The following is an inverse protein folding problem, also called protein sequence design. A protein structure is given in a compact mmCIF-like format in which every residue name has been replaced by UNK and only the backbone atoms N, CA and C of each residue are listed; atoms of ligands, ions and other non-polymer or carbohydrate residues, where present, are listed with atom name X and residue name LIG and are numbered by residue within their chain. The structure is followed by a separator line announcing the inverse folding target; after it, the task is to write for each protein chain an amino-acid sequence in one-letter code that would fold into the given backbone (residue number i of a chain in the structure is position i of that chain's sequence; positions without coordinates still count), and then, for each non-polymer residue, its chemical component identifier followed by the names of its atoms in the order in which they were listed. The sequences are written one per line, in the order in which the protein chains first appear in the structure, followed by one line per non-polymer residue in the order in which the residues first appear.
data_IF_203364444174
#
_entry.id   IF_203364444174
#
_cell.length_a   1.000
_cell.length_b   1.000
_cell.length_c   1.000
_cell.angle_alpha   90.00
_cell.angle_beta   90.00
_cell.angle_gamma   90.00
#
_symmetry.space_group_name_H-M   'P 1'
#
loop_
_entity.id
_entity.type
_entity.pdbx_description
1 polymer ?
#
# COMPACT_ATOMS: atom_id res chain seq x y z
N UNK A 1 -16.65 11.01 -17.14
CA UNK A 1 -15.75 11.11 -16.06
C UNK A 1 -14.74 12.28 -15.88
N UNK A 2 -14.80 12.90 -15.00
CA UNK A 2 -14.34 13.74 -14.19
C UNK A 2 -13.20 14.47 -15.15
N UNK A 3 -12.80 15.71 -15.57
CA UNK A 3 -11.77 16.15 -15.50
C UNK A 3 -10.67 15.62 -14.32
N UNK A 4 -10.68 15.64 -13.12
CA UNK A 4 -9.89 16.12 -12.08
C UNK A 4 -9.45 14.00 -12.04
N UNK A 5 -10.59 12.86 -12.30
CA UNK A 5 -10.00 11.66 -13.00
C UNK A 5 -8.55 11.11 -13.59
N UNK A 6 -8.79 12.13 -14.85
CA UNK A 6 -8.10 11.68 -15.86
C UNK A 6 -6.84 12.79 -15.49
N UNK A 7 -6.65 13.72 -15.14
CA UNK A 7 -5.73 14.58 -14.56
C UNK A 7 -4.73 13.56 -13.59
N UNK A 8 -5.44 13.28 -12.52
CA UNK A 8 -5.10 12.60 -11.68
C UNK A 8 -4.93 11.23 -11.69
N UNK A 9 -4.96 10.86 -12.94
CA UNK A 9 -4.38 9.15 -13.66
C UNK A 9 -4.99 7.70 -12.45
N UNK A 10 -6.58 9.01 -11.86
CA UNK A 10 -7.39 7.36 -11.37
C UNK A 10 -7.78 6.54 -12.23
N UNK A 11 -7.84 6.55 -13.37
CA UNK A 11 -8.05 5.23 -14.07
C UNK A 11 -7.23 4.59 -14.56
N UNK A 12 -5.95 4.63 -13.80
CA UNK A 12 -5.13 3.64 -14.25
C UNK A 12 -4.04 3.43 -12.01
N UNK A 13 -5.09 3.55 -11.96
CA UNK A 13 -4.97 3.29 -10.18
C UNK A 13 -5.56 1.61 -10.23
N UNK A 14 -5.03 0.91 -9.46
CA UNK A 14 -5.63 -0.52 -9.31
C UNK A 14 -5.09 -0.81 -7.92
N UNK A 15 -5.99 -0.54 -7.24
CA UNK A 15 -6.31 -0.80 -5.79
C UNK A 15 -5.87 -2.18 -5.36
N UNK A 16 -6.38 -2.67 -5.48
CA UNK A 16 -5.76 -4.63 -5.33
C UNK A 16 -4.51 -4.67 -5.29
N UNK A 17 -2.94 -3.85 -6.21
CA UNK A 17 -2.38 -3.49 -6.00
C UNK A 17 -1.84 -3.28 -4.65
N UNK A 18 -2.65 -2.12 -3.92
CA UNK A 18 -1.89 -2.13 -2.39
C UNK A 18 -1.79 -2.95 -1.51
N UNK A 19 -2.57 -3.82 -1.30
CA UNK A 19 -2.73 -5.14 -0.50
C UNK A 19 -2.49 -6.55 -1.04
N UNK A 20 -1.81 -6.90 -2.09
CA UNK A 20 -1.44 -8.27 -3.14
C UNK A 20 -0.01 -7.75 -3.02
N UNK A 21 0.67 -8.81 -3.25
CA UNK A 21 2.58 -9.64 -3.55
C UNK A 21 2.45 -10.05 -5.02
N UNK A 22 3.71 -10.12 -5.63
CA UNK A 22 4.06 -10.89 -6.91
C UNK A 22 4.38 -12.20 -6.07
N UNK A 23 4.80 -12.41 -5.12
CA UNK A 23 5.49 -13.45 -3.90
C UNK A 23 4.98 -14.32 -3.56
N UNK A 24 4.04 -13.78 -2.62
CA UNK A 24 3.54 -14.73 -1.71
C UNK A 24 1.46 -14.12 -2.02
N UNK A 25 0.87 -15.44 -1.06
CA UNK A 25 -0.22 -15.16 -1.26
C UNK A 25 -0.72 -13.81 -0.13
N UNK A 26 -2.28 -12.93 -0.92
CA UNK A 26 -2.54 -12.00 0.13
C UNK A 26 -2.24 -12.11 1.79
N UNK A 27 -3.02 -13.29 2.21
CA UNK A 27 -2.65 -13.57 3.71
C UNK A 27 -1.45 -13.40 4.42
N UNK A 28 -0.69 -13.91 3.31
CA UNK A 28 0.89 -13.98 4.10
C UNK A 28 1.35 -12.75 4.31
N UNK A 29 1.11 -12.26 3.26
CA UNK A 29 2.09 -10.33 3.03
C UNK A 29 1.08 -9.71 4.23
N UNK A 30 -0.42 -9.95 4.27
CA UNK A 30 -1.09 -9.64 5.81
C UNK A 30 -0.59 -9.58 6.75
N UNK A 31 -0.42 -10.07 7.09
CA UNK A 31 0.23 -11.18 8.51
C UNK A 31 1.93 -10.89 8.35
N UNK A 32 2.47 -10.41 7.41
CA UNK A 32 4.14 -10.21 7.46
C UNK A 32 3.67 -8.17 7.96
N UNK A 33 3.17 -7.98 7.36
CA UNK A 33 2.45 -6.49 7.23
C UNK A 33 2.24 -6.22 8.90
N UNK A 34 0.96 -6.82 9.23
CA UNK A 34 0.72 -6.77 10.32
C UNK A 34 2.09 -6.80 11.97
N UNK A 35 2.82 -8.07 11.49
CA UNK A 35 3.97 -8.01 12.31
C UNK A 35 4.97 -6.85 12.40
N UNK A 36 5.14 -6.19 11.17
CA UNK A 36 5.81 -5.15 10.68
C UNK A 36 5.49 -3.89 11.73
N UNK A 37 4.25 -3.84 11.30
CA UNK A 37 3.28 -2.74 11.95
C UNK A 37 3.29 -2.90 13.50
N UNK A 38 2.96 -4.19 13.85
CA UNK A 38 2.90 -3.66 15.47
C UNK A 38 4.29 -3.59 15.66
N UNK A 39 5.68 -3.80 15.61
CA UNK A 39 6.97 -3.36 15.58
C UNK A 39 6.96 -2.18 15.03
N UNK A 40 6.78 -1.63 14.73
CA UNK A 40 7.22 0.06 14.30
C UNK A 40 5.69 0.80 15.17
N UNK A 41 4.82 0.13 16.01
CA UNK A 41 4.14 1.01 16.71
C UNK A 41 4.77 0.62 18.33
N UNK A 42 5.39 -0.17 18.30
CA UNK A 42 5.94 -0.42 19.96
C UNK A 42 7.05 0.52 19.62
N UNK A 43 7.88 0.68 18.76
CA UNK A 43 9.29 1.82 18.48
C UNK A 43 8.63 3.39 18.90
N UNK A 44 7.65 3.68 17.69
CA UNK A 44 7.11 5.23 18.08
C UNK A 44 6.26 5.01 19.44
N UNK A 45 5.93 4.34 19.79
CA UNK A 45 5.60 4.86 21.60
C UNK A 45 6.81 4.94 21.99
N UNK A 46 7.34 3.78 22.38
CA UNK A 46 8.68 4.20 23.32
C UNK A 46 9.51 5.52 22.84
N UNK A 47 9.20 6.43 21.78
CA UNK A 47 10.19 7.34 21.48
C UNK A 47 9.34 8.52 21.41
N UNK A 48 7.85 8.62 21.52
CA UNK A 48 6.78 9.34 22.12
C UNK A 48 7.01 9.45 23.90
N UNK A 49 7.10 8.26 24.44
CA UNK A 49 6.96 7.85 25.82
C UNK A 49 9.11 8.40 26.84
N UNK A 50 9.95 8.35 25.63
CA UNK A 50 11.29 8.89 25.78
C UNK A 50 11.42 10.85 25.74
N UNK A 51 10.01 11.08 24.63
CA UNK A 51 9.96 12.43 24.09
C UNK A 51 10.07 13.18 24.91
N UNK A 52 11.28 14.43 25.71
CA UNK A 52 10.50 16.19 26.48
C UNK A 52 9.37 16.42 26.05
N UNK A 53 9.28 16.93 24.36
CA UNK A 53 7.87 17.65 24.24
C UNK A 53 7.52 16.79 22.92
N UNK A 54 6.11 17.10 22.79
CA UNK A 54 5.74 17.11 20.82
C UNK A 54 6.53 18.41 20.28
N UNK A 55 7.11 19.06 20.34
CA UNK A 55 7.86 20.31 19.62
C UNK A 55 9.00 19.21 19.64
N UNK A 56 9.66 18.32 20.02
CA UNK A 56 11.31 17.84 20.35
C UNK A 56 10.89 16.67 19.13
N UNK A 57 9.73 16.18 19.53
CA UNK A 57 9.38 14.80 18.35
C UNK A 57 9.38 15.56 17.21
N UNK A 58 8.40 16.34 16.79
CA UNK A 58 8.19 16.96 15.46
C UNK A 58 9.06 17.82 14.93
N UNK A 59 10.23 18.08 15.70
CA UNK A 59 11.14 18.84 15.19
C UNK A 59 12.00 17.95 14.00
N UNK A 60 12.23 16.85 14.21
CA UNK A 60 13.03 15.78 13.45
C UNK A 60 12.57 15.48 12.23
N UNK A 61 12.60 15.37 10.80
CA UNK A 61 12.37 14.85 9.81
C UNK A 61 12.12 13.31 9.77
N UNK A 62 13.47 12.65 10.63
CA UNK A 62 13.35 11.18 10.45
C UNK A 62 12.29 10.76 11.53
N UNK A 63 11.49 11.40 12.43
CA UNK A 63 10.35 11.09 13.30
C UNK A 63 9.07 11.17 12.26
N UNK A 64 9.64 12.56 11.27
CA UNK A 64 7.69 12.67 10.99
C UNK A 64 7.85 11.79 10.08
N UNK A 65 8.84 11.44 9.33
CA UNK A 65 8.84 10.33 7.79
C UNK A 65 8.69 9.15 8.72
N UNK A 66 9.04 8.93 10.28
CA UNK A 66 8.60 7.15 11.09
C UNK A 66 7.24 7.31 10.94
N UNK A 67 6.35 8.47 11.18
CA UNK A 67 5.02 8.23 12.12
C UNK A 67 4.58 8.11 10.33
N UNK A 68 4.60 8.57 9.41
CA UNK A 68 4.54 8.96 8.12
C UNK A 68 4.09 6.82 8.13
N UNK A 69 5.65 5.81 7.90
CA UNK A 69 5.44 4.81 7.83
C UNK A 69 4.79 4.10 8.74
N UNK A 70 4.51 4.16 9.70
CA UNK A 70 2.93 3.79 11.34
C UNK A 70 2.30 3.73 10.47
N UNK A 71 1.66 5.23 9.92
CA UNK A 71 0.34 5.12 9.50
C UNK A 71 0.00 4.21 8.03
N UNK A 72 0.75 4.20 7.16
CA UNK A 72 1.09 3.57 5.99
C UNK A 72 0.68 1.89 6.35
N UNK A 73 1.68 1.44 7.60
CA UNK A 73 1.63 0.14 7.79
C UNK A 73 0.04 -0.11 8.37
N UNK A 74 -0.02 0.87 8.98
CA UNK A 74 -1.81 0.82 9.82
C UNK A 74 -2.78 0.18 8.86
N UNK A 75 -3.02 1.82 8.06
CA UNK A 75 -3.44 1.47 6.61
C UNK A 75 -4.08 0.29 5.73
N UNK A 76 -2.24 -0.14 5.46
CA UNK A 76 -2.12 -0.94 4.87
C UNK A 76 -2.91 -2.82 5.49
N UNK A 77 -2.38 -2.43 6.60
CA UNK A 77 -2.69 -3.55 7.33
C UNK A 77 -4.36 -4.06 7.35
N UNK A 78 -5.28 -2.89 7.65
CA UNK A 78 -6.24 -2.79 7.57
C UNK A 78 -7.08 -2.98 6.40
N UNK A 79 -6.54 -2.32 5.48
CA UNK A 79 -7.10 -2.51 3.92
C UNK A 79 -6.79 -4.17 3.71
N UNK A 80 -5.61 -4.80 4.14
CA UNK A 80 -5.43 -6.40 3.80
C UNK A 80 -6.60 -7.05 4.29
N UNK A 81 -6.71 -6.89 5.74
CA UNK A 81 -7.43 -8.07 6.31
C UNK A 81 -8.83 -7.55 5.83
N UNK A 82 -9.66 -6.61 5.86
CA UNK A 82 -10.87 -6.09 4.82
C UNK A 82 -10.89 -6.60 3.35
N UNK A 83 -9.54 -6.59 3.20
CA UNK A 83 -9.31 -7.30 1.75
C UNK A 83 -9.92 -8.38 1.55
N UNK A 84 -9.13 -9.37 3.01
CA UNK A 84 -9.35 -10.67 3.06
C UNK A 84 -10.92 -11.23 3.16
N UNK A 85 -11.71 -10.66 3.91
CA UNK A 85 -13.08 -10.78 4.52
C UNK A 85 -14.01 -10.88 3.25
N UNK A 86 -13.78 -10.27 2.19
CA UNK A 86 -14.25 -10.14 0.58
C UNK A 86 -14.15 -11.69 0.02
N UNK A 87 -15.76 -12.08 -0.39
CA UNK A 87 -15.43 -13.02 -1.08
C UNK A 87 -14.73 -13.41 -2.37
N UNK A 88 -13.83 -14.13 -2.74
CA UNK A 88 -12.99 -13.90 -4.14
C UNK A 88 -13.17 -13.67 -4.85
N UNK A 89 -14.75 -13.90 -5.26
CA UNK A 89 -15.07 -13.15 -6.78
C UNK A 89 -15.51 -11.63 -6.04
N UNK A 90 -15.78 -10.89 -5.44
CA UNK A 90 -15.65 -9.86 -4.71
C UNK A 90 -14.60 -8.89 -5.02
N UNK A 91 -13.87 -9.77 -4.36
CA UNK A 91 -12.19 -8.74 -3.88
C UNK A 91 -11.82 -7.97 -5.32
N UNK A 92 -11.69 -7.78 -6.39
CA UNK A 92 -11.18 -7.20 -7.09
C UNK A 92 -12.22 -5.94 -7.37
N UNK A 93 -13.59 -6.13 -6.75
CA UNK A 93 -14.14 -4.76 -7.17
C UNK A 93 -14.20 -3.91 -5.76
N UNK A 94 -14.60 -4.65 -4.23
CA UNK A 94 -14.27 -3.74 -3.06
C UNK A 94 -13.21 -3.13 -2.92
N UNK A 95 -12.06 -2.63 -3.37
CA UNK A 95 -11.52 -1.25 -3.06
C UNK A 95 -11.55 -0.53 -4.14
N UNK A 96 -12.46 -0.84 -5.65
CA UNK A 96 -12.77 0.13 -6.36
C UNK A 96 -13.92 0.60 -6.36
N UNK A 97 -15.02 -0.38 -5.23
CA UNK A 97 -16.12 0.61 -5.26
C UNK A 97 -16.36 1.80 -4.01
N UNK A 98 -15.25 1.91 -3.19
CA UNK A 98 -14.74 2.98 -2.05
C UNK A 98 -14.22 4.09 -2.89
N UNK A 99 -14.30 5.27 -1.96
CA UNK A 99 -14.00 6.61 -2.74
C UNK A 99 -12.57 6.76 -3.07
N UNK A 100 -12.23 7.01 -4.21
CA UNK A 100 -10.77 7.18 -4.73
C UNK A 100 -9.77 7.81 -4.58
N UNK A 101 -10.19 8.60 -3.46
CA UNK A 101 -9.41 9.72 -2.55
C UNK A 101 -8.57 9.08 -1.65
N UNK A 102 -9.25 7.95 -0.67
CA UNK A 102 -8.45 7.26 0.14
C UNK A 102 -7.19 6.36 -0.92
N UNK A 103 -7.71 5.69 -1.94
CA UNK A 103 -6.84 5.38 -2.83
C UNK A 103 -5.57 6.04 -3.28
N UNK A 104 -5.97 6.99 -3.18
CA UNK A 104 -4.52 8.12 -4.31
C UNK A 104 -3.76 8.79 -3.10
N UNK A 105 -4.92 9.08 -1.91
CA UNK A 105 -3.81 9.44 -0.86
C UNK A 105 -2.89 8.45 -0.22
N UNK A 106 -3.56 7.34 -0.15
CA UNK A 106 -2.62 6.33 0.29
C UNK A 106 -1.17 5.56 -1.09
N UNK A 107 -1.47 6.43 -2.34
CA UNK A 107 -0.69 5.92 -2.97
C UNK A 107 0.55 7.14 -2.84
N UNK A 108 0.27 8.13 -2.31
CA UNK A 108 1.16 9.40 -2.20
C UNK A 108 1.99 9.07 -1.06
N UNK A 109 0.94 8.53 0.22
CA UNK A 109 1.85 8.26 1.24
C UNK A 109 2.82 7.31 1.01
N UNK A 110 2.51 5.76 0.40
CA UNK A 110 3.97 4.99 -0.30
C UNK A 110 4.54 5.46 -1.03
N UNK A 111 4.68 6.33 -1.64
CA UNK A 111 5.47 6.70 -2.47
C UNK A 111 6.21 7.75 -1.58
N UNK A 112 6.28 8.08 -0.15
CA UNK A 112 6.81 9.07 0.65
C UNK A 112 7.59 7.81 1.40
N UNK A 113 6.92 7.02 1.72
CA UNK A 113 7.92 5.99 2.31
C UNK A 113 8.55 5.36 1.43
N UNK A 114 8.46 4.77 0.39
CA UNK A 114 9.60 4.08 -0.11
C UNK A 114 10.59 4.88 -0.54
N UNK A 115 10.39 6.40 0.16
CA UNK A 115 11.65 7.13 -1.11
C UNK A 115 12.17 7.50 0.61
N UNK A 116 11.41 8.51 1.47
CA UNK A 116 12.25 8.93 2.44
C UNK A 116 13.17 7.62 3.08
N UNK A 117 12.39 6.23 3.54
CA UNK A 117 12.94 5.37 4.11
C UNK A 117 14.34 4.56 3.75
N UNK A 118 14.86 5.14 2.16
CA UNK A 118 15.88 5.19 2.22
C UNK A 118 16.97 6.09 2.26
N UNK A 119 16.09 7.28 1.95
CA UNK A 119 17.36 9.16 2.15
C UNK A 119 18.26 8.70 3.64
N UNK A 120 16.96 8.59 4.43
CA UNK A 120 16.47 8.84 5.96
C UNK A 120 18.00 7.77 6.16
N UNK A 121 18.12 6.61 6.07
CA UNK A 121 19.41 5.76 6.62
C UNK A 121 21.00 6.57 5.86
N UNK A 122 20.98 6.96 4.75
CA UNK A 122 21.56 7.17 3.95
C UNK A 122 22.06 8.72 4.84
N UNK A 123 21.49 9.27 5.09
CA UNK A 123 21.33 10.88 5.29
C UNK A 123 22.18 10.72 6.99
N UNK A 124 21.45 9.78 7.85
CA UNK A 124 21.46 9.58 8.92
C UNK A 124 23.54 8.87 9.36
N UNK A 125 23.83 7.88 8.79
CA UNK A 125 24.70 7.22 8.62
C UNK A 125 25.60 7.91 8.23
N UNK A 126 25.94 8.55 6.88
CA UNK A 126 26.42 9.52 6.49
C UNK A 126 26.89 10.75 7.29
N UNK A 127 25.82 11.08 7.43
CA UNK A 127 26.52 12.85 8.11
C UNK A 127 25.86 13.05 9.78
N UNK A 128 25.03 12.51 10.25
CA UNK A 128 24.55 12.49 11.59
C UNK A 128 25.03 11.31 12.45
N UNK A 129 25.67 10.49 12.34
CA UNK A 129 25.71 9.32 12.81
C UNK A 129 27.36 9.49 13.44
N UNK A 130 27.19 10.76 14.62
CA UNK A 130 28.41 10.72 15.11
C UNK A 130 28.32 10.39 17.10
N UNK A 131 29.02 9.94 17.29
CA UNK A 131 28.64 8.98 18.30
C UNK A 131 28.84 9.31 19.70
N UNK A 132 27.10 9.34 19.89
CA UNK A 132 26.63 9.75 21.27
C UNK A 132 26.14 8.78 22.54
N UNK A 133 26.87 9.03 23.63
CA UNK A 133 26.56 7.96 24.06
C UNK A 133 25.10 7.86 25.02
N UNK A 134 24.66 6.65 24.03
CA UNK A 134 23.26 6.51 24.52
C UNK A 134 22.79 5.33 25.42
N UNK A 135 21.37 4.93 26.29
CA UNK A 135 21.29 4.25 26.73
C UNK A 135 20.68 2.82 25.73
N UNK A 136 21.00 1.89 26.63
CA UNK A 136 20.52 0.53 25.37
C UNK A 136 19.20 0.85 24.97
N UNK A 137 17.71 1.35 25.38
CA UNK A 137 16.89 1.65 24.79
C UNK A 137 17.04 2.69 23.74
N UNK A 138 18.15 3.46 23.87
CA UNK A 138 17.86 5.08 23.26
C UNK A 138 19.01 4.05 21.77
N UNK A 139 19.42 3.20 21.68
CA UNK A 139 20.52 2.58 20.78
C UNK A 139 19.39 2.18 19.89
N UNK A 140 18.59 1.21 20.85
CA UNK A 140 17.25 0.04 19.75
C UNK A 140 16.26 1.30 19.15
N UNK A 141 15.91 2.80 19.48
CA UNK A 141 15.26 3.51 19.61
C UNK A 141 16.10 3.96 17.94
N UNK A 142 17.09 4.37 18.23
CA UNK A 142 18.11 4.76 16.77
C UNK A 142 18.32 3.79 16.00
N UNK A 143 18.92 2.90 16.26
CA UNK A 143 18.32 1.81 14.77
C UNK A 143 17.65 1.43 14.33
N UNK A 144 15.97 1.54 14.88
CA UNK A 144 14.97 1.23 14.66
C UNK A 144 14.22 2.36 13.40
N UNK A 145 14.82 3.92 14.17
CA UNK A 145 14.12 4.93 12.96
C UNK A 145 15.26 5.26 11.99
N UNK A 146 16.15 4.47 12.34
CA UNK A 146 17.63 5.06 11.66
C UNK A 146 18.11 3.78 10.42
N UNK A 147 17.87 2.97 10.54
CA UNK A 147 17.78 1.42 9.52
C UNK A 147 17.43 0.81 9.31
N UNK A 148 16.63 0.34 10.81
CA UNK A 148 15.42 -0.85 10.48
C UNK A 148 13.78 -0.41 9.79
N UNK A 149 14.16 0.61 9.97
CA UNK A 149 13.14 1.33 8.93
C UNK A 149 13.44 1.36 7.42
N UNK A 150 14.60 1.48 6.96
CA UNK A 150 14.91 0.95 5.10
C UNK A 150 14.88 -0.28 5.05
N UNK A 151 14.69 -1.41 6.17
CA UNK A 151 14.35 -2.13 6.13
C UNK A 151 13.23 -2.67 5.61
N UNK A 152 11.93 -2.15 6.22
CA UNK A 152 10.63 -2.27 6.06
C UNK A 152 10.56 -1.41 4.64
N UNK A 153 10.93 -0.20 4.37
CA UNK A 153 10.70 -0.08 3.20
C UNK A 153 11.23 -0.98 1.99
N UNK A 154 12.56 -1.63 2.51
CA UNK A 154 13.04 -2.94 1.16
C UNK A 154 11.91 -3.81 1.31
N UNK A 155 11.19 -4.36 2.10
CA UNK A 155 10.11 -5.22 2.49
C UNK A 155 9.03 -4.92 1.67
N UNK A 156 8.60 -3.50 1.95
CA UNK A 156 7.34 -3.02 0.88
C UNK A 156 7.85 -2.97 -0.88
N UNK A 157 8.98 -2.65 -0.58
CA UNK A 157 9.56 -2.93 -2.01
C UNK A 157 9.83 -4.41 -2.55
N UNK A 158 9.84 -5.48 -1.98
CA UNK A 158 10.13 -6.46 -2.65
C UNK A 158 8.77 -7.60 -2.47
N UNK A 159 8.25 -7.27 -1.48
CA UNK A 159 6.84 -7.93 -1.66
C UNK A 159 5.74 -7.70 -2.20
N UNK A 160 5.38 -5.99 -1.77
CA UNK A 160 4.23 -5.00 -2.34
C UNK A 160 3.95 -5.41 -4.03
N UNK A 161 2.82 -5.18 -4.67
CA UNK A 161 2.22 -5.50 -5.95
C UNK A 161 2.25 -3.52 -6.60
N UNK A 162 2.23 -3.35 -5.49
CA UNK A 162 1.97 -1.35 -5.38
C UNK A 162 3.66 -0.53 -6.33
N UNK A 163 3.28 0.71 -6.88
CA UNK A 163 4.09 1.28 -7.66
C UNK A 163 4.21 2.67 -7.33
N UNK A 164 5.27 3.02 -8.29
CA UNK A 164 5.51 4.43 -8.30
C UNK A 164 5.03 5.23 -9.19
N UNK A 165 4.47 6.59 -9.17
CA UNK A 165 4.23 7.41 -10.67
C UNK A 165 5.18 8.68 -10.67
N UNK A 166 5.93 8.89 -12.44
CA UNK A 166 6.66 10.06 -12.20
C UNK A 166 6.22 11.67 -11.60
N UNK A 167 5.05 11.44 -11.33
CA UNK A 167 4.63 12.69 -10.78
C UNK A 167 4.59 12.85 -9.25
N UNK A 168 4.62 11.78 -8.67
CA UNK A 168 4.44 11.49 -7.33
C UNK A 168 6.07 12.35 -6.65
N UNK A 169 6.92 12.21 -7.49
CA UNK A 169 8.52 12.74 -7.46
C UNK A 169 7.83 14.37 -6.58
N UNK A 170 7.46 15.02 -7.48
CA UNK A 170 6.66 16.44 -7.18
C UNK A 170 6.11 16.61 -5.67
N UNK A 171 5.27 16.13 -5.33
CA UNK A 171 4.70 15.52 -3.97
C UNK A 171 5.34 15.81 -2.91
N UNK A 172 6.69 14.09 -3.03
CA UNK A 172 7.78 14.15 -2.62
C UNK A 172 8.21 14.74 -2.16
N UNK A 173 9.11 15.57 -3.41
CA UNK A 173 10.05 17.25 -2.96
C UNK A 173 9.17 18.36 -2.33
N UNK A 174 7.74 18.11 -2.52
CA UNK A 174 6.89 19.17 -1.69
C UNK A 174 7.02 18.97 -0.47
N UNK A 175 6.56 17.95 -0.06
CA UNK A 175 6.88 17.44 1.68
C UNK A 175 8.45 17.77 1.82
N UNK A 176 9.07 17.69 1.24
CA UNK A 176 10.75 18.05 1.93
C UNK A 176 10.82 19.49 1.68
N UNK A 177 10.42 19.99 1.07
CA UNK A 177 10.33 21.31 0.62
C UNK A 177 9.66 22.16 2.12
N UNK A 178 8.54 21.69 3.03
CA UNK A 178 7.26 21.99 3.75
C UNK A 178 8.60 21.47 4.68
N UNK A 179 9.03 20.65 4.96
CA UNK A 179 10.09 20.43 6.12
C UNK A 179 11.54 21.15 6.44
N UNK A 180 11.60 21.81 5.10
CA UNK A 180 12.70 23.00 5.04
C UNK A 180 12.59 23.93 5.35
N UNK A 181 11.13 24.66 5.58
CA UNK A 181 10.61 25.88 6.04
C UNK A 181 10.61 25.37 7.32
N UNK A 182 9.84 24.47 8.13
CA UNK A 182 9.85 24.22 8.85
C UNK A 182 11.23 24.40 9.94
N UNK A 183 12.71 23.75 9.38
CA UNK A 183 13.94 24.22 9.97
C UNK A 183 13.95 25.86 10.66
N UNK A 184 13.66 26.83 9.51
CA UNK A 184 13.70 28.23 10.27
C UNK A 184 12.03 28.82 10.91
N UNK A 185 11.29 28.12 11.18
CA UNK A 185 10.43 28.28 12.30
C UNK A 185 11.21 27.53 13.38
N UNK A 186 11.95 26.15 13.41
CA UNK A 186 12.51 25.57 14.71
C UNK A 186 13.49 26.98 14.92
N UNK A 187 14.25 26.95 14.32
CA UNK A 187 15.55 28.17 14.39
C UNK A 187 15.17 29.70 15.26
N UNK A 188 13.78 30.03 14.66
CA UNK A 188 13.62 31.33 15.36
C UNK A 188 12.60 30.78 16.56
N UNK A 189 12.47 29.94 16.21
CA UNK A 189 11.54 29.55 17.94
C UNK A 189 12.15 28.85 19.69
N UNK A 190 13.50 27.96 19.04
CA UNK A 190 14.51 27.47 19.70
C UNK A 190 15.65 27.69 19.76
N UNK A 191 16.15 28.62 18.65
CA UNK A 191 17.66 28.76 18.63
C UNK A 191 18.60 28.45 18.08
N UNK A 192 18.20 27.32 17.49
CA UNK A 192 19.13 26.04 16.82
C UNK A 192 18.62 25.32 15.66
N UNK A 193 19.34 25.22 14.98
CA UNK A 193 19.43 24.49 13.72
C UNK A 193 18.83 22.73 13.99
N UNK A 194 17.98 22.11 13.35
CA UNK A 194 17.70 21.23 13.93
C UNK A 194 18.70 19.93 13.38
N UNK A 195 19.39 20.27 12.18
CA UNK A 195 20.73 19.68 11.86
C UNK A 195 21.75 20.45 11.07
N UNK A 196 22.54 20.08 11.52
CA UNK A 196 23.97 21.04 11.21
C UNK A 196 24.42 21.36 9.60
N UNK A 197 23.72 20.41 9.29
CA UNK A 197 24.08 20.56 7.70
C UNK A 197 22.91 21.19 6.93
N UNK A 198 21.76 21.66 7.97
CA UNK A 198 20.63 22.76 6.91
C UNK A 198 21.06 23.75 8.32
N UNK A 199 22.35 24.03 8.72
CA UNK A 199 22.76 25.33 9.31
C UNK A 199 22.91 26.79 8.18
N UNK A 200 21.82 27.73 7.85
CA UNK A 200 21.85 28.51 7.31
C UNK A 200 23.41 29.21 7.23
N UNK A 201 23.42 29.67 8.60
CA UNK A 201 24.65 30.60 9.41
C UNK A 201 26.33 30.00 8.45
N UNK A 202 26.25 28.58 7.86
CA UNK A 202 27.40 28.60 7.08
C UNK A 202 27.22 28.83 5.99
N UNK A 203 26.36 30.30 4.88
CA UNK A 203 26.57 30.56 3.76
C UNK A 203 26.40 29.21 2.67
N UNK A 204 27.77 29.29 2.32
CA UNK A 204 27.74 28.17 0.72
C UNK A 204 27.73 27.05 0.69
N UNK A 205 28.27 26.47 2.24
CA UNK A 205 28.05 24.83 2.19
C UNK A 205 26.78 24.23 2.31
N UNK A 206 25.55 24.66 3.28
CA UNK A 206 24.78 25.29 3.18
C UNK A 206 23.77 24.90 2.46
N UNK A 207 23.98 25.84 1.41
CA UNK A 207 23.21 25.35 -0.05
C UNK A 207 24.04 24.43 -1.11
N UNK A 208 24.87 24.01 -0.86
CA UNK A 208 25.48 22.72 -1.54
C UNK A 208 24.80 21.72 -0.66
N UNK A 209 24.28 21.61 0.07
CA UNK A 209 23.69 20.77 1.25
C UNK A 209 21.70 20.50 0.98
N UNK A 210 21.38 21.78 0.99
CA UNK A 210 19.94 22.18 0.62
C UNK A 210 20.09 21.60 -1.17
N UNK A 211 21.00 21.81 -2.47
CA UNK A 211 20.90 21.53 -3.40
C UNK A 211 21.36 19.65 -3.70
N UNK A 212 21.95 19.51 -2.70
CA UNK A 212 22.70 17.71 -3.04
C UNK A 212 21.35 16.84 -2.73
N UNK A 213 20.47 17.51 -1.30
CA UNK A 213 19.75 16.29 -1.02
C UNK A 213 18.20 16.30 -1.55
N UNK A 214 18.25 17.51 -2.52
CA UNK A 214 17.65 17.48 -3.42
C UNK A 214 17.55 16.68 -4.52
N UNK A 215 18.54 17.06 -5.26
CA UNK A 215 19.28 16.37 -6.29
C UNK A 215 19.22 14.71 -5.98
N UNK A 216 19.65 14.59 -4.63
CA UNK A 216 19.44 13.02 -4.09
C UNK A 216 17.91 12.32 -3.90
N UNK A 217 17.45 13.09 -3.73
CA UNK A 217 15.71 12.94 -3.63
C UNK A 217 15.26 12.72 -4.94
N UNK A 218 15.79 13.05 -5.58
CA UNK A 218 15.01 12.61 -7.24
C UNK A 218 15.62 11.55 -7.67
N UNK A 219 17.08 11.56 -7.47
CA UNK A 219 17.79 10.43 -8.17
C UNK A 219 17.52 8.83 -7.82
N UNK A 220 17.16 9.12 -5.95
CA UNK A 220 16.54 7.60 -5.51
C UNK A 220 15.49 7.48 -5.76
N UNK A 221 14.50 8.71 -5.95
CA UNK A 221 13.16 8.33 -6.25
C UNK A 221 12.88 7.44 -7.77
N UNK A 222 13.56 8.34 -9.19
CA UNK A 222 13.62 7.48 -9.84
C UNK A 222 14.44 5.83 -10.16
N UNK A 223 15.80 6.02 -9.13
CA UNK A 223 15.63 4.58 -9.37
C UNK A 223 14.64 3.55 -8.93
N UNK A 224 14.61 3.90 -7.68
CA UNK A 224 13.15 2.94 -7.13
C UNK A 224 12.08 3.06 -8.16
N UNK A 225 11.51 4.09 -8.66
CA UNK A 225 10.33 3.68 -9.78
C UNK A 225 10.86 3.18 -11.13
N UNK A 226 12.42 2.86 -11.66
CA UNK A 226 13.23 1.63 -12.03
C UNK A 226 12.74 0.31 -11.63
N UNK A 227 13.24 0.12 -10.53
CA UNK A 227 13.45 -0.87 -9.72
C UNK A 227 12.11 -1.78 -9.49
N UNK A 228 10.58 -0.91 -8.73
CA UNK A 228 8.69 -1.23 -9.21
C UNK A 228 8.74 -1.51 -9.99
N UNK A 229 9.20 -0.79 -11.60
CA UNK A 229 8.75 -1.48 -12.86
C UNK A 229 9.54 -2.79 -13.23
N UNK A 230 10.71 -3.10 -12.68
CA UNK A 230 11.43 -4.58 -13.00
C UNK A 230 10.79 -5.06 -12.53
N UNK A 231 10.90 -5.21 -10.97
CA UNK A 231 10.19 -6.21 -10.42
C UNK A 231 8.56 -6.53 -10.83
N UNK A 232 7.80 -5.98 -10.65
CA UNK A 232 6.58 -6.09 -11.55
C UNK A 232 6.47 -6.62 -12.58
N UNK A 233 7.34 -6.62 -13.53
CA UNK A 233 7.10 -7.02 -14.90
C UNK A 233 7.96 -8.68 -14.83
N UNK A 234 9.08 -8.52 -13.85
CA UNK A 234 9.93 -9.77 -13.95
C UNK A 234 9.57 -10.73 -12.95
N UNK A 235 8.07 -10.74 -11.91
CA UNK A 235 7.27 -11.52 -11.10
C UNK A 235 5.92 -11.38 -11.77
N UNK A 236 5.39 -10.94 -13.03
CA UNK A 236 3.89 -10.67 -13.29
C UNK A 236 4.13 -12.11 -13.52
N UNK A 237 4.88 -13.15 -14.03
CA UNK A 237 4.18 -14.68 -13.56
C UNK A 237 4.21 -15.59 -13.07
N UNK A 238 4.99 -15.21 -11.75
CA UNK A 238 4.34 -15.46 -10.35
C UNK A 238 3.00 -15.42 -9.86
N UNK A 239 2.71 -14.17 -10.02
CA UNK A 239 1.55 -13.28 -9.53
C UNK A 239 0.47 -14.11 -10.20
N UNK A 240 0.26 -14.61 -11.14
CA UNK A 240 -0.40 -15.24 -12.26
C UNK A 240 -0.56 -17.12 -11.27
N UNK A 241 0.48 -17.55 -11.11
CA UNK A 241 0.55 -18.49 -10.46
C UNK A 241 -0.19 -18.66 -9.25
N UNK A 242 0.19 -17.62 -8.28
CA UNK A 242 -0.10 -17.36 -7.12
C UNK A 242 -1.62 -17.14 -6.83
N UNK A 243 -2.09 -16.66 -8.46
CA UNK A 243 -4.11 -15.95 -8.36
C UNK A 243 -4.15 -17.52 -8.77
N UNK A 244 -3.94 -17.91 -9.78
CA UNK A 244 -4.76 -19.13 -10.17
C UNK A 244 -5.17 -20.47 -9.04
N UNK A 245 -3.57 -20.60 -8.32
CA UNK A 245 -3.88 -21.42 -6.69
C UNK A 245 -4.73 -20.56 -5.94
N UNK A 246 -5.59 -19.70 -5.90
CA UNK A 246 -6.75 -18.88 -4.99
C UNK A 246 -8.32 -19.55 -5.72
N UNK A 247 -8.03 -19.19 -7.22
CA UNK A 247 -9.39 -19.90 -7.40
C UNK A 247 -9.29 -20.73 -7.34
N UNK A 248 -8.43 -22.19 -7.73
CA UNK A 248 -8.82 -23.64 -7.20
C UNK A 248 -9.07 -24.23 -6.10
N UNK A 249 -8.58 -23.14 -4.97
CA UNK A 249 -8.92 -23.56 -3.58
C UNK A 249 -10.45 -22.96 -3.74
N UNK A 250 -10.66 -22.06 -4.25
CA UNK A 250 -12.23 -21.72 -4.19
C UNK A 250 -13.28 -22.47 -4.72
N UNK A 251 -12.80 -22.91 -5.48
CA UNK A 251 -13.59 -23.85 -7.02
C UNK A 251 -13.83 -25.00 -5.68
N UNK A 252 -13.10 -25.50 -4.99
CA UNK A 252 -12.96 -26.57 -4.19
C UNK A 252 -13.60 -26.86 -2.86
N UNK A 253 -13.22 -25.45 -1.99
CA UNK A 253 -14.26 -24.96 -1.06
C UNK A 253 -15.52 -25.03 -1.76
N UNK A 254 -16.45 -24.68 -2.54
CA UNK A 254 -17.57 -24.65 -2.67
C UNK A 254 -18.16 -25.88 -3.65
N UNK A 255 -17.01 -26.65 -3.98
CA UNK A 255 -17.92 -28.42 -4.26
C UNK A 255 -18.19 -29.27 -2.84
N UNK A 256 -16.90 -28.84 -2.26
CA UNK A 256 -17.06 -29.54 -0.93
C UNK A 256 -18.13 -29.60 0.33
N UNK A 257 -18.66 -28.07 0.29
CA UNK A 257 -19.48 -27.14 0.82
C UNK A 257 -20.89 -27.61 0.25
N UNK A 258 -20.95 -27.44 -1.10
CA UNK A 258 -22.69 -28.18 -2.21
C UNK A 258 -23.00 -29.28 -1.55
N UNK A 259 -22.07 -30.31 -1.11
CA UNK A 259 -22.74 -31.89 -0.51
C UNK A 259 -23.67 -31.32 0.62
N UNK A 260 -25.07 -30.49 0.68
CA UNK A 260 -26.37 -31.06 1.03
C UNK A 260 -26.32 -32.31 1.42
N UNK A 261 -25.83 -33.13 1.97
CA UNK A 261 -26.66 -34.26 2.02
C UNK A 261 -28.11 -34.08 2.09
N UNK A 262 -28.59 -35.20 1.04
CA UNK A 262 -30.19 -34.88 0.97
C UNK A 262 -30.83 -36.39 1.90
N UNK A 263 -31.06 -35.94 2.32
CA UNK A 263 -32.13 -37.11 3.53
C UNK A 263 -32.86 -37.82 2.52
N UNK A 264 -31.70 -39.23 3.14
CA UNK A 264 -32.34 -40.56 1.99
C UNK A 264 -34.17 -40.44 2.52
N UNK A 265 -34.83 -40.43 1.62
CA UNK A 265 -36.40 -40.35 1.69
C UNK A 265 -36.74 -42.17 2.31
N UNK A 266 -37.23 -42.18 3.49
CA UNK A 266 -37.98 -43.40 3.45
C UNK A 266 -38.71 -44.03 2.77
N UNK A 267 -38.43 -44.75 1.62
CA UNK A 267 -39.52 -46.05 1.16
C UNK A 267 -40.46 -46.55 1.50
N UNK A 268 -41.81 -45.43 1.70
CA UNK A 268 -42.98 -46.54 1.93
C UNK A 268 -44.30 -46.12 1.27
N UNK A 269 -44.04 -46.83 0.30
CA UNK A 269 -45.54 -47.58 -0.11
C UNK A 269 -46.71 -46.59 -0.12
N UNK A 270 -47.17 -46.90 -0.92
CA UNK A 270 -48.98 -47.39 -1.44
C UNK A 270 -49.68 -46.40 -2.60
N UNK A 271 -49.52 -47.37 -3.70
CA UNK A 271 -51.09 -46.84 -4.49
C UNK A 271 -52.12 -45.31 -4.79
N UNK A 272 -52.16 -45.66 -5.46
CA UNK A 272 -53.61 -45.81 -6.52
C UNK A 272 -53.89 -44.88 -7.72
N UNK A 273 -54.42 -45.52 -8.06
CA UNK A 273 -54.61 -45.65 -9.89
C UNK A 273 -55.53 -44.84 -10.61
N UNK A 274 -54.87 -44.73 -11.94
CA UNK A 274 -56.10 -44.48 -12.76
C UNK A 274 -56.56 -43.25 -13.91
N UNK A 275 -56.21 -43.03 -14.85
CA UNK A 275 -57.19 -42.51 -16.25
C UNK A 275 -57.29 -40.80 -16.55
N UNK A 276 -56.71 -40.56 -17.34
CA UNK A 276 -57.54 -40.31 -19.00
C UNK A 276 -56.73 -38.89 -19.14
N UNK A 277 -57.02 -38.09 -19.87
CA UNK A 277 -56.99 -38.37 -21.48
C UNK A 277 -56.01 -37.06 -22.15
N UNK A 278 -55.27 -37.71 -23.62
CA UNK A 278 -56.06 -37.36 -24.87
C UNK A 278 -55.94 -36.14 -25.45
N UNK A 279 -55.59 -35.93 -26.75
CA UNK A 279 -55.55 -34.87 -27.23
C UNK A 279 -54.16 -33.76 -27.85
N UNK A 280 -53.42 -33.56 -28.41
CA UNK A 280 -53.79 -33.30 -29.75
C UNK A 280 -53.77 -31.48 -30.46
N UNK A 281 -52.62 -31.06 -31.46
CA UNK A 281 -52.94 -30.07 -32.00
C UNK A 281 -51.80 -28.95 -31.55
N UNK A 282 -50.59 -29.16 -32.47
CA UNK A 282 -50.32 -28.13 -34.06
C UNK A 282 -51.09 -27.23 -34.28
N UNK A 283 -49.92 -26.34 -34.87
CA UNK A 283 -50.11 -24.77 -35.66
C UNK A 283 -49.19 -23.92 -34.91
N UNK A 284 -48.09 -23.13 -35.81
CA UNK A 284 -48.14 -22.69 -37.03
C UNK A 284 -48.10 -21.41 -37.60
N UNK A 285 -47.30 -21.21 -38.14
CA UNK A 285 -47.13 -19.45 -38.55
C UNK A 285 -46.47 -18.57 -38.16
N UNK A 286 -45.18 -18.22 -39.12
CA UNK A 286 -44.71 -17.52 -39.53
C UNK A 286 -45.33 -15.26 -39.05
N UNK A 287 -44.11 -15.29 -39.03
CA UNK A 287 -43.28 -13.78 -40.30
C UNK A 287 -42.00 -13.23 -39.76
N UNK A 288 -41.66 -12.86 -41.19
CA UNK A 288 -40.61 -11.72 -41.26
C UNK A 288 -40.50 -10.45 -41.08
N UNK A 289 -40.13 -9.63 -40.34
CA UNK A 289 -39.65 -8.04 -40.79
C UNK A 289 -37.84 -7.72 -40.90
N UNK A 290 -37.65 -7.55 -41.82
CA UNK A 290 -36.57 -6.62 -42.63
C UNK A 290 -36.42 -5.06 -41.50
N UNK A 291 -35.31 -4.80 -41.16
CA UNK A 291 -34.65 -3.45 -40.66
C UNK A 291 -34.04 -2.78 -40.73
N UNK A 292 -32.80 -2.79 -41.86
CA UNK A 292 -31.70 -1.50 -41.61
C UNK A 292 -32.08 -0.44 -41.29
N UNK A 293 -31.05 0.22 -40.71
CA UNK A 293 -29.92 1.43 -41.06
C UNK A 293 -29.15 2.04 -39.99
N UNK A 294 -27.76 2.35 -40.29
CA UNK A 294 -27.36 3.36 -40.31
C UNK A 294 -27.39 4.02 -39.25
N UNK A 295 -26.81 4.52 -37.84
CA UNK A 295 -25.95 6.07 -38.25
C UNK A 295 -24.48 5.65 -36.84
#
# INVERSE_FOLDING_TARGET
MSFIVKHLKLDHFEPDRIVTSNLVRPLTLAILRGLVCLYTLIVIVSVWVTAESASDYLKFFTNLTYFGLVVYLVCSTIWSINYLRQPLTARATWLKSGSPWWGYAHWLLYSTVVTYHFIVPLVYWSLLNVGAHMTTLGHWQNYSVHAIDGVFALFELIFNRHFLQPRHSFVVAGVMVLYMLLTFVVRKTKGEWVYPFLDWDQGAICVAYYLGIAVGLFVIYFLLLVVHKLRNRWLARRCAVVNEGLELEAEARVDHGGRRVQPEGDDVGGYYDNQSDMTLEEGGVRNSKNGTQTY
#
